data_IF_293608855534
#
_entry.id   IF_293608855534
#
_cell.length_a   1.000
_cell.length_b   1.000
_cell.length_c   1.000
_cell.angle_alpha   90.00
_cell.angle_beta   90.00
_cell.angle_gamma   90.00
#
_symmetry.space_group_name_H-M   'P 1'
#
loop_
_entity.id
_entity.type
_entity.pdbx_description
1 polymer ?
#
# COMPACT_ATOMS: atom_id res chain seq x y z
N UNK A 1 9.00 2.57 -8.04
CA UNK A 1 10.49 3.61 -9.02
C UNK A 1 10.29 4.94 -8.00
N UNK A 2 9.52 5.00 -7.31
CA UNK A 2 9.39 6.61 -6.09
C UNK A 2 9.77 6.34 -4.97
N UNK A 3 10.03 5.44 -4.72
CA UNK A 3 10.93 5.28 -3.70
C UNK A 3 12.75 5.42 -3.16
N UNK A 4 13.68 5.10 -4.34
CA UNK A 4 14.44 5.12 -4.88
C UNK A 4 14.87 6.76 -4.48
N UNK A 5 13.93 7.92 -5.28
CA UNK A 5 14.45 9.19 -5.09
C UNK A 5 14.52 9.55 -3.99
N UNK A 6 13.48 9.32 -2.94
CA UNK A 6 13.16 9.86 -1.43
C UNK A 6 14.67 9.33 -0.49
N UNK A 7 15.37 8.02 -1.13
CA UNK A 7 15.93 7.68 -0.44
C UNK A 7 17.44 8.53 -0.96
N UNK A 8 17.64 8.55 -2.53
CA UNK A 8 18.86 9.24 -3.09
C UNK A 8 18.80 10.53 -2.68
N UNK A 9 17.85 11.39 -2.16
CA UNK A 9 17.83 12.77 -1.19
C UNK A 9 18.69 12.31 -0.29
N UNK A 10 18.45 11.57 1.30
CA UNK A 10 18.45 11.73 2.74
C UNK A 10 20.02 11.24 2.25
N UNK A 11 20.42 9.73 1.31
CA UNK A 11 21.64 9.36 1.25
C UNK A 11 22.73 10.79 0.60
N UNK A 12 22.36 11.28 -0.21
CA UNK A 12 23.22 12.81 -0.79
C UNK A 12 23.44 14.22 0.45
N UNK A 13 22.43 14.07 0.85
CA UNK A 13 22.35 15.38 2.23
C UNK A 13 22.86 14.39 2.93
N UNK A 14 23.25 13.44 3.50
CA UNK A 14 23.82 12.73 4.37
C UNK A 14 25.28 12.66 3.88
N UNK A 15 25.82 12.19 3.21
CA UNK A 15 27.45 12.53 2.21
C UNK A 15 27.92 13.53 2.13
N UNK A 16 26.93 14.56 2.27
CA UNK A 16 26.79 16.18 1.98
C UNK A 16 27.60 16.63 3.27
N UNK A 17 26.88 15.95 4.46
CA UNK A 17 27.10 16.62 5.69
C UNK A 17 28.61 15.52 6.22
N UNK A 18 28.64 14.62 6.55
CA UNK A 18 30.10 13.90 6.58
C UNK A 18 31.18 14.72 5.86
N UNK A 19 31.16 14.51 4.32
CA UNK A 19 31.88 15.81 3.67
C UNK A 19 32.21 17.38 4.44
N UNK A 20 31.64 17.83 4.72
CA UNK A 20 31.39 18.92 5.03
C UNK A 20 32.14 18.80 6.75
N UNK A 21 31.30 18.04 7.22
CA UNK A 21 32.78 17.74 8.62
C UNK A 21 34.11 17.33 8.61
N UNK A 22 34.63 16.33 7.47
CA UNK A 22 36.07 16.22 6.75
C UNK A 22 36.64 17.37 6.73
N UNK A 23 35.86 18.20 5.29
CA UNK A 23 36.74 19.31 4.53
C UNK A 23 36.30 20.84 6.13
N UNK A 24 35.76 20.91 6.73
CA UNK A 24 34.97 22.09 6.80
C UNK A 24 35.23 23.45 6.33
N UNK A 25 33.93 22.52 5.45
CA UNK A 25 33.51 23.40 4.31
C UNK A 25 32.30 23.96 4.74
N UNK A 26 31.56 25.14 5.03
CA UNK A 26 30.41 25.74 5.46
C UNK A 26 28.98 25.61 4.14
N UNK A 27 29.93 25.48 2.36
CA UNK A 27 28.93 25.04 1.76
C UNK A 27 28.84 24.19 1.33
N UNK A 28 29.33 22.86 1.92
CA UNK A 28 28.82 21.48 1.82
C UNK A 28 27.59 21.52 2.77
N UNK A 29 27.65 22.04 3.50
CA UNK A 29 26.37 22.39 5.07
C UNK A 29 25.57 23.25 4.19
N UNK A 30 25.90 24.31 3.43
CA UNK A 30 24.62 24.70 2.72
C UNK A 30 23.89 23.85 2.31
N UNK A 31 24.93 23.19 0.75
CA UNK A 31 24.30 22.19 0.29
C UNK A 31 23.22 21.18 0.40
N UNK A 32 23.64 20.48 1.62
CA UNK A 32 23.11 19.74 2.43
C UNK A 32 21.85 20.16 2.40
N UNK A 33 21.91 21.18 2.98
CA UNK A 33 20.44 21.68 3.85
C UNK A 33 19.30 22.11 2.87
N UNK A 34 19.91 22.40 1.63
CA UNK A 34 19.04 22.85 0.24
C UNK A 34 19.07 21.65 -0.22
N UNK A 35 19.57 20.02 -0.23
CA UNK A 35 19.06 18.55 -1.15
C UNK A 35 18.35 18.27 0.02
N UNK A 36 18.27 18.36 1.15
CA UNK A 36 17.59 17.93 2.20
C UNK A 36 16.26 18.70 2.21
N UNK A 37 16.02 19.53 2.15
CA UNK A 37 15.01 20.80 2.62
C UNK A 37 14.25 20.98 1.15
N UNK A 38 14.96 20.78 0.19
CA UNK A 38 13.98 21.10 -1.17
C UNK A 38 12.42 20.57 -1.56
N UNK A 39 12.58 19.16 -1.08
CA UNK A 39 10.93 18.44 -1.16
C UNK A 39 10.10 18.76 0.02
N UNK A 40 10.66 19.25 1.31
CA UNK A 40 10.20 19.81 2.01
C UNK A 40 9.35 21.50 2.18
N UNK A 41 10.26 22.35 1.39
CA UNK A 41 10.07 23.50 0.96
C UNK A 41 8.77 23.24 -0.44
N UNK A 42 8.96 22.45 -1.30
CA UNK A 42 7.73 22.61 -2.14
C UNK A 42 6.45 22.03 -1.26
N UNK A 43 6.67 20.95 -0.39
CA UNK A 43 5.08 20.37 0.27
C UNK A 43 4.72 22.28 1.55
N UNK A 44 5.64 22.44 1.99
CA UNK A 44 5.48 24.01 2.72
C UNK A 44 4.31 24.51 1.87
N UNK A 45 4.77 24.59 0.58
CA UNK A 45 4.43 26.33 -0.40
C UNK A 45 2.70 25.46 -1.18
N UNK A 46 3.01 23.77 -0.87
CA UNK A 46 1.46 23.53 -1.55
C UNK A 46 0.64 23.55 -0.57
N UNK A 47 1.09 23.11 1.15
CA UNK A 47 0.13 23.34 1.87
C UNK A 47 -0.71 24.63 2.17
N UNK A 48 0.84 25.89 2.23
CA UNK A 48 0.42 27.39 1.92
C UNK A 48 -0.60 27.74 1.32
N UNK A 49 -0.57 27.50 -0.09
CA UNK A 49 -1.59 27.70 -1.28
C UNK A 49 -3.02 27.31 -1.00
N UNK A 50 -3.03 26.43 0.03
CA UNK A 50 -4.60 25.84 0.30
C UNK A 50 -4.79 26.52 1.62
N UNK A 51 -4.17 27.34 2.19
CA UNK A 51 -4.10 27.83 3.61
C UNK A 51 -4.12 27.15 4.59
N UNK A 52 -3.27 26.01 4.47
CA UNK A 52 -2.72 25.46 5.67
C UNK A 52 -1.57 25.75 6.14
N UNK A 53 -1.12 25.89 7.02
CA UNK A 53 0.42 25.78 8.16
C UNK A 53 0.40 24.21 8.20
N UNK A 54 1.61 23.89 7.84
CA UNK A 54 1.84 22.55 7.92
C UNK A 54 3.08 22.04 8.72
N UNK A 55 3.85 21.65 9.05
CA UNK A 55 4.90 21.05 10.11
C UNK A 55 5.55 21.52 9.28
N UNK A 56 5.63 21.28 7.54
CA UNK A 56 6.61 21.30 7.15
C UNK A 56 7.27 23.02 6.33
N UNK A 57 6.03 23.88 6.80
CA UNK A 57 6.38 25.03 6.86
C UNK A 57 7.07 25.59 8.35
N UNK A 58 7.03 24.95 9.08
CA UNK A 58 7.14 25.59 10.33
C UNK A 58 9.44 25.09 10.37
N UNK A 59 9.33 23.73 9.61
CA UNK A 59 10.93 23.22 9.23
C UNK A 59 11.21 23.78 8.54
N UNK A 60 11.07 24.30 7.80
CA UNK A 60 11.74 25.14 6.14
C UNK A 60 11.62 26.87 7.01
N UNK A 61 11.06 27.08 7.68
CA UNK A 61 10.96 28.47 8.20
C UNK A 61 12.29 28.38 9.10
N UNK A 62 12.43 27.35 10.24
CA UNK A 62 13.36 27.10 10.97
C UNK A 62 14.63 27.17 10.57
N UNK A 63 14.89 26.05 9.52
CA UNK A 63 16.12 25.76 8.34
C UNK A 63 16.68 27.01 8.00
N UNK A 64 15.38 28.08 7.43
CA UNK A 64 16.20 29.09 6.69
C UNK A 64 16.52 30.55 7.66
N UNK A 65 15.59 30.21 9.07
CA UNK A 65 16.16 30.81 9.98
C UNK A 65 17.74 30.65 10.37
N UNK A 66 18.11 29.24 10.46
CA UNK A 66 19.67 29.08 11.29
C UNK A 66 20.40 28.95 10.08
N UNK A 67 19.95 28.92 8.51
CA UNK A 67 20.97 29.55 7.52
C UNK A 67 21.26 31.31 7.60
N UNK A 68 20.34 32.53 7.89
CA UNK A 68 20.61 33.85 8.38
C UNK A 68 21.65 33.90 9.25
N UNK A 69 21.62 33.32 10.22
CA UNK A 69 22.21 33.21 11.87
C UNK A 69 23.90 32.62 11.34
N UNK A 70 23.97 32.52 10.60
CA UNK A 70 25.32 31.54 10.10
C UNK A 70 25.18 29.91 10.81
N UNK A 71 24.09 29.30 11.19
CA UNK A 71 24.38 28.60 11.62
C UNK A 71 23.81 27.14 10.68
N UNK A 72 24.83 26.96 10.03
CA UNK A 72 24.68 25.85 8.90
C UNK A 72 24.57 24.02 9.22
N UNK A 73 24.83 24.39 10.59
CA UNK A 73 24.75 23.09 11.07
C UNK A 73 23.59 22.37 11.40
N UNK A 74 23.28 23.25 12.20
CA UNK A 74 21.84 23.18 12.71
C UNK A 74 20.48 23.07 11.38
N UNK A 75 20.84 24.22 10.39
CA UNK A 75 19.98 24.05 8.83
C UNK A 75 20.11 23.00 8.35
N UNK A 76 21.63 22.04 8.55
CA UNK A 76 21.53 20.63 7.50
C UNK A 76 20.90 19.82 8.34
N UNK A 77 21.54 19.69 9.94
CA UNK A 77 20.72 18.37 10.69
C UNK A 77 18.95 18.43 10.82
N UNK A 78 18.37 19.61 11.46
CA UNK A 78 17.09 19.44 10.79
C UNK A 78 16.62 19.19 9.36
N UNK A 79 16.56 19.63 8.56
CA UNK A 79 16.34 19.31 7.09
C UNK A 79 16.60 17.70 6.89
N UNK A 80 17.87 17.46 7.38
CA UNK A 80 17.96 15.68 6.87
C UNK A 80 17.53 15.09 7.59
N UNK A 81 17.07 15.02 9.25
CA UNK A 81 16.77 14.43 10.22
C UNK A 81 14.87 14.36 10.00
N UNK A 82 14.53 15.45 9.63
CA UNK A 82 12.99 15.66 8.82
C UNK A 82 12.95 14.61 7.49
N UNK A 83 13.69 14.97 6.40
CA UNK A 83 13.78 14.42 5.38
C UNK A 83 13.96 12.66 5.57
N UNK A 84 14.79 12.08 6.40
CA UNK A 84 15.19 11.07 7.04
C UNK A 84 13.73 10.39 7.53
N UNK A 85 12.94 10.98 8.56
CA UNK A 85 11.54 10.91 9.43
C UNK A 85 10.50 9.93 8.13
N UNK A 86 10.70 10.90 6.97
CA UNK A 86 9.43 11.75 5.89
C UNK A 86 9.84 9.83 5.35
N UNK A 87 11.33 9.77 5.16
CA UNK A 87 11.54 8.45 4.13
C UNK A 87 11.35 7.22 5.18
N UNK A 88 11.54 7.14 6.49
CA UNK A 88 11.24 6.09 6.98
C UNK A 88 10.06 5.63 7.18
N UNK A 89 8.77 6.63 7.53
CA UNK A 89 7.49 7.00 6.68
C UNK A 89 6.90 6.18 6.42
N UNK A 90 7.15 6.62 4.86
CA UNK A 90 6.80 6.35 3.88
C UNK A 90 7.15 4.97 3.21
N UNK A 91 8.59 4.31 3.97
CA UNK A 91 8.92 2.79 3.80
C UNK A 91 8.30 2.35 4.27
N UNK A 92 7.52 2.32 5.96
CA UNK A 92 7.09 1.81 6.63
C UNK A 92 5.33 1.90 5.98
N UNK A 93 4.64 2.77 5.10
CA UNK A 93 3.37 2.66 5.07
C UNK A 93 3.39 1.86 3.86
N UNK A 94 4.75 1.71 2.74
CA UNK A 94 4.80 1.08 1.68
C UNK A 94 4.80 -0.45 1.50
N UNK A 95 5.42 -0.76 3.13
CA UNK A 95 5.68 -2.46 3.29
C UNK A 95 4.21 -3.12 3.50
N UNK A 96 3.29 -1.98 4.57
CA UNK A 96 2.13 -2.38 4.75
C UNK A 96 1.23 -2.34 3.51
N UNK A 97 1.05 -1.53 2.73
CA UNK A 97 0.34 -1.25 1.57
C UNK A 97 0.85 -2.91 0.37
N UNK A 98 2.06 -3.40 0.57
CA UNK A 98 2.67 -4.14 -0.57
C UNK A 98 2.10 -5.44 0.19
N UNK A 99 2.08 -5.79 1.16
CA UNK A 99 1.73 -7.05 1.62
C UNK A 99 0.12 -7.16 1.68
N UNK A 100 -0.74 -6.20 1.73
CA UNK A 100 -2.03 -6.12 1.12
C UNK A 100 -2.00 -6.73 -0.38
N UNK A 101 -1.34 -6.03 -0.97
CA UNK A 101 -1.29 -5.57 -2.76
C UNK A 101 -1.23 -7.62 -2.83
N UNK A 102 0.08 -7.93 -2.04
CA UNK A 102 0.13 -9.29 -2.64
C UNK A 102 -0.64 -10.26 -1.99
N UNK A 103 -1.70 -10.21 -1.38
CA UNK A 103 -2.61 -10.86 -1.34
C UNK A 103 -3.72 -10.55 -2.70
N UNK A 104 -3.99 -9.43 -2.41
CA UNK A 104 -4.70 -9.47 -4.00
C UNK A 104 -4.22 -9.72 -5.56
N UNK A 105 -2.86 -9.51 -5.70
CA UNK A 105 -2.02 -9.63 -6.84
C UNK A 105 -1.84 -12.03 -6.77
N UNK A 106 -2.13 -12.28 -5.80
CA UNK A 106 -2.27 -13.79 -5.87
C UNK A 106 -3.75 -14.27 -6.57
N UNK A 107 -4.72 -13.60 -6.76
CA UNK A 107 -5.84 -13.92 -7.34
C UNK A 107 -5.38 -14.30 -8.50
N UNK A 108 -6.25 -15.32 -9.33
CA UNK A 108 -5.59 -15.90 -10.97
C UNK A 108 -6.30 -14.83 -11.84
N UNK A 109 -5.72 -14.42 -13.30
CA UNK A 109 -6.62 -13.65 -14.30
C UNK A 109 -7.34 -14.18 -14.80
N UNK A 110 -7.40 -15.81 -14.89
CA UNK A 110 -8.05 -16.42 -15.53
C UNK A 110 -8.97 -17.53 -15.10
N UNK A 111 -9.89 -18.14 -15.86
CA UNK A 111 -11.01 -18.95 -15.48
C UNK A 111 -11.44 -19.98 -16.40
N UNK A 112 -11.46 -21.72 -16.19
CA UNK A 112 -11.55 -22.59 -16.63
C UNK A 112 -13.31 -22.30 -16.51
N UNK A 113 -13.90 -22.11 -17.90
CA UNK A 113 -15.45 -22.34 -17.49
C UNK A 113 -16.03 -23.92 -18.38
N UNK A 114 -17.20 -23.71 -18.21
CA UNK A 114 -17.90 -24.84 -18.97
C UNK A 114 -18.52 -24.46 -19.43
N UNK A 115 -18.87 -24.14 -21.12
CA UNK A 115 -19.57 -23.40 -22.04
C UNK A 115 -20.21 -24.54 -22.79
N UNK A 116 -21.38 -25.26 -23.32
CA UNK A 116 -21.67 -26.21 -23.28
C UNK A 116 -21.64 -27.48 -22.98
N UNK A 117 -21.17 -27.49 -22.10
CA UNK A 117 -20.27 -28.84 -21.75
C UNK A 117 -18.93 -29.00 -21.79
N UNK A 118 -18.20 -28.29 -22.12
CA UNK A 118 -16.59 -27.41 -23.23
C UNK A 118 -16.03 -26.79 -21.73
N UNK A 119 -14.66 -27.41 -21.39
CA UNK A 119 -14.36 -26.25 -21.16
C UNK A 119 -13.66 -25.51 -21.76
N UNK A 120 -13.52 -23.95 -21.33
CA UNK A 120 -12.69 -22.87 -21.85
C UNK A 120 -12.01 -22.13 -20.94
N UNK A 121 -10.86 -21.75 -21.23
CA UNK A 121 -10.33 -20.30 -20.37
C UNK A 121 -10.52 -19.04 -20.89
N UNK A 122 -10.92 -18.64 -19.94
CA UNK A 122 -11.62 -17.45 -20.22
C UNK A 122 -10.77 -16.28 -18.74
N UNK A 123 -10.58 -14.54 -19.30
CA UNK A 123 -9.91 -13.78 -18.35
C UNK A 123 -11.15 -13.48 -17.46
N UNK A 124 -11.12 -13.47 -15.66
CA UNK A 124 -11.77 -13.16 -15.21
C UNK A 124 -12.96 -12.54 -15.47
N UNK A 125 -12.60 -10.94 -16.03
CA UNK A 125 -13.40 -9.68 -16.13
C UNK A 125 -14.54 -10.29 -17.16
N UNK A 126 -14.37 -11.38 -18.25
CA UNK A 126 -15.66 -11.85 -19.08
C UNK A 126 -16.35 -13.05 -18.28
N UNK A 127 -16.08 -13.23 -17.13
CA UNK A 127 -17.11 -13.89 -16.26
C UNK A 127 -18.16 -13.47 -15.76
N UNK A 128 -19.79 -13.63 -16.22
CA UNK A 128 -21.14 -13.31 -15.72
C UNK A 128 -21.27 -14.09 -14.72
N UNK A 129 -22.46 -13.85 -13.85
CA UNK A 129 -23.06 -14.56 -12.58
C UNK A 129 -23.90 -15.41 -12.62
N UNK A 130 -23.72 -16.89 -12.35
CA UNK A 130 -24.37 -17.89 -12.85
C UNK A 130 -23.31 -18.83 -14.37
N UNK A 131 -22.52 -17.97 -14.81
CA UNK A 131 -21.20 -18.87 -14.93
C UNK A 131 -20.88 -20.67 -13.76
N UNK A 132 -20.73 -21.24 -15.12
CA UNK A 132 -19.94 -22.69 -14.21
C UNK A 132 -18.55 -22.08 -14.47
N UNK A 133 -17.60 -22.22 -13.53
CA UNK A 133 -16.66 -22.52 -13.35
C UNK A 133 -15.59 -24.04 -12.66
N UNK A 134 -15.06 -24.26 -13.54
CA UNK A 134 -14.36 -25.50 -13.04
C UNK A 134 -12.81 -25.57 -12.67
N UNK A 135 -12.57 -25.95 -11.39
CA UNK A 135 -11.86 -25.74 -10.51
C UNK A 135 -11.01 -27.53 -10.10
N UNK A 136 -9.43 -27.31 -10.54
CA UNK A 136 -9.25 -28.66 -10.49
C UNK A 136 -8.10 -28.22 -9.26
N UNK A 137 -7.52 -29.72 -8.96
CA UNK A 137 -7.00 -29.57 -7.77
C UNK A 137 -5.62 -28.92 -7.86
N UNK A 138 -5.19 -28.13 -7.13
CA UNK A 138 -4.48 -27.11 -7.52
C UNK A 138 -4.07 -25.97 -7.68
N UNK A 139 -5.53 -25.82 -8.36
CA UNK A 139 -5.93 -24.63 -9.01
C UNK A 139 -6.77 -23.70 -7.73
N UNK A 140 -6.46 -22.51 -7.66
CA UNK A 140 -7.16 -21.25 -7.20
C UNK A 140 -8.22 -20.93 -7.62
N UNK A 141 -9.63 -21.00 -6.78
CA UNK A 141 -10.83 -20.72 -6.73
C UNK A 141 -11.01 -19.19 -7.88
N UNK A 142 -11.28 -18.81 -8.86
CA UNK A 142 -11.40 -17.57 -9.28
C UNK A 142 -12.66 -16.62 -8.90
N UNK A 143 -13.56 -16.88 -8.60
CA UNK A 143 -14.93 -16.41 -8.25
C UNK A 143 -16.02 -16.79 -6.57
N UNK A 144 -15.82 -15.98 -6.07
CA UNK A 144 -16.96 -16.46 -5.08
C UNK A 144 -18.10 -17.26 -5.78
N UNK A 145 -18.67 -18.20 -5.20
CA UNK A 145 -19.77 -19.06 -5.92
C UNK A 145 -20.37 -20.12 -5.04
N UNK A 146 -20.96 -20.73 -5.73
CA UNK A 146 -21.51 -22.25 -4.74
C UNK A 146 -21.28 -23.64 -5.77
N UNK A 147 -20.60 -24.71 -4.98
CA UNK A 147 -20.62 -26.12 -5.46
C UNK A 147 -21.71 -26.56 -5.89
N UNK A 148 -21.20 -26.49 -7.40
CA UNK A 148 -22.89 -27.63 -7.77
C UNK A 148 -22.72 -28.99 -8.09
N UNK A 149 -21.30 -29.58 -8.43
CA UNK A 149 -20.95 -30.48 -8.26
C UNK A 149 -19.55 -30.94 -8.33
N UNK A 150 -19.22 -32.27 -7.26
CA UNK A 150 -17.80 -32.48 -7.19
C UNK A 150 -17.84 -32.37 -5.30
N UNK A 151 -16.81 -32.92 -5.15
CA UNK A 151 -15.97 -32.81 -3.81
C UNK A 151 -14.36 -32.37 -3.40
N UNK A 152 -13.87 -31.47 -2.88
CA UNK A 152 -12.76 -31.27 -2.68
C UNK A 152 -12.53 -30.79 -1.41
N UNK A 153 -11.21 -30.81 -0.52
CA UNK A 153 -10.67 -29.70 0.34
C UNK A 153 -10.00 -28.43 -0.12
N UNK A 154 -10.83 -27.27 -0.01
CA UNK A 154 -10.57 -26.25 -0.48
C UNK A 154 -9.49 -25.57 1.00
N UNK A 155 -8.32 -25.11 0.98
CA UNK A 155 -7.65 -23.82 2.24
C UNK A 155 -7.95 -22.73 1.48
N UNK A 156 -8.80 -22.39 2.93
CA UNK A 156 -9.70 -20.93 3.28
C UNK A 156 -8.91 -19.96 4.28
N UNK A 157 -7.41 -20.61 4.48
CA UNK A 157 -6.60 -19.95 5.17
C UNK A 157 -6.62 -18.54 4.82
N UNK A 158 -6.25 -17.70 3.71
CA UNK A 158 -5.89 -16.35 3.20
C UNK A 158 -7.53 -15.68 4.03
N UNK A 159 -8.77 -16.49 3.83
CA UNK A 159 -10.11 -15.69 3.78
C UNK A 159 -10.70 -16.08 5.31
N UNK A 160 -10.58 -17.29 5.75
CA UNK A 160 -10.99 -17.56 7.59
C UNK A 160 -9.98 -17.78 8.59
N UNK A 161 -8.54 -17.50 8.07
CA UNK A 161 -7.03 -17.63 8.99
C UNK A 161 -7.75 -19.04 9.49
N UNK A 162 -8.33 -20.01 9.01
CA UNK A 162 -7.86 -21.56 9.65
C UNK A 162 -6.87 -22.13 8.41
N UNK A 163 -5.99 -23.12 8.95
CA UNK A 163 -5.40 -23.56 8.46
C UNK A 163 -5.55 -24.74 7.94
N UNK A 164 -6.28 -25.11 8.50
CA UNK A 164 -6.94 -26.83 8.08
C UNK A 164 -7.97 -26.46 6.63
N UNK A 165 -7.68 -27.29 5.70
CA UNK A 165 -8.64 -27.46 4.51
C UNK A 165 -10.08 -27.73 4.99
N UNK A 166 -11.49 -27.18 4.56
CA UNK A 166 -12.32 -27.61 4.77
C UNK A 166 -13.15 -28.16 3.34
N UNK A 167 -13.58 -29.13 3.70
CA UNK A 167 -14.10 -30.24 3.27
C UNK A 167 -15.48 -29.29 2.18
N UNK A 168 -15.66 -29.09 0.78
CA UNK A 168 -16.46 -28.75 0.32
C UNK A 168 -17.23 -29.88 -0.51
N UNK A 169 -18.38 -29.53 -0.68
CA UNK A 169 -19.32 -30.62 -1.30
C UNK A 169 -20.44 -29.86 -2.05
N UNK A 170 -21.28 -30.46 -2.78
CA UNK A 170 -22.48 -29.65 -3.83
C UNK A 170 -23.81 -28.54 -2.68
N UNK A 171 -23.73 -27.64 -2.36
CA UNK A 171 -23.94 -26.68 -2.03
C UNK A 171 -23.32 -26.02 -0.84
N UNK A 172 -21.56 -26.20 -1.29
CA UNK A 172 -21.05 -25.23 -0.24
C UNK A 172 -20.77 -24.17 -0.97
N UNK A 173 -20.22 -22.84 -0.04
CA UNK A 173 -19.75 -21.64 -0.63
C UNK A 173 -18.19 -21.91 -0.71
N UNK A 174 -17.57 -21.30 -1.61
CA UNK A 174 -16.09 -21.07 -1.72
C UNK A 174 -15.95 -19.95 -2.64
N UNK A 175 -14.82 -19.27 -2.14
CA UNK A 175 -14.18 -17.82 -2.26
C UNK A 175 -13.17 -17.82 -2.98
N UNK A 176 -13.40 -16.67 -3.93
CA UNK A 176 -11.70 -16.05 -4.40
C UNK A 176 -11.19 -16.12 -4.02
N UNK A 177 -9.83 -16.90 -4.21
CA UNK A 177 -8.10 -16.45 -3.70
C UNK A 177 -8.09 -17.86 -3.20
N UNK A 178 -8.88 -18.45 -2.97
CA UNK A 178 -9.09 -19.22 -2.16
C UNK A 178 -8.13 -21.03 -2.85
N UNK A 179 -7.90 -21.79 -2.58
CA UNK A 179 -6.75 -22.98 -3.28
C UNK A 179 -7.49 -24.41 -3.15
N UNK A 180 -8.10 -24.99 -3.82
CA UNK A 180 -8.44 -26.44 -4.03
C UNK A 180 -7.19 -27.59 -4.00
N UNK A 181 -6.58 -27.94 -2.94
CA UNK A 181 -6.10 -29.19 -2.70
C UNK A 181 -5.81 -30.15 -2.41
N UNK A 182 -7.67 -31.06 -3.06
CA UNK A 182 -7.74 -31.89 -3.48
C UNK A 182 -8.89 -32.09 -4.16
N UNK A 183 -9.41 -32.88 -4.86
CA UNK A 183 -10.55 -33.23 -6.07
C UNK A 183 -10.84 -32.07 -6.82
N UNK A 184 -12.09 -31.84 -7.33
CA UNK A 184 -12.43 -31.01 -8.57
C UNK A 184 -13.72 -30.68 -8.40
N UNK A 185 -14.33 -29.08 -8.74
CA UNK A 185 -15.44 -28.52 -8.00
C UNK A 185 -15.82 -27.91 -9.41
N UNK A 186 -17.22 -27.68 -9.69
CA UNK A 186 -17.69 -27.20 -10.28
C UNK A 186 -18.76 -25.93 -9.78
N UNK A 187 -17.97 -24.66 -9.96
CA UNK A 187 -18.79 -23.74 -9.28
C UNK A 187 -19.68 -22.57 -10.11
N UNK A 188 -20.94 -22.42 -9.65
CA UNK A 188 -21.65 -21.37 -10.43
C UNK A 188 -21.51 -19.98 -9.70
N UNK A 189 -20.85 -19.38 -10.54
CA UNK A 189 -20.51 -18.06 -9.96
C UNK A 189 -21.18 -16.90 -9.44
N UNK A 190 -20.87 -16.73 -8.43
CA UNK A 190 -21.94 -15.28 -7.89
C UNK A 190 -21.43 -14.46 -7.50
N UNK A 191 -20.24 -14.26 -6.92
CA UNK A 191 -19.29 -12.67 -7.24
C UNK A 191 -18.18 -13.08 -8.03
N UNK A 192 -17.59 -11.91 -8.69
CA UNK A 192 -16.68 -12.00 -9.73
C UNK A 192 -15.97 -10.74 -9.24
N UNK A 193 -14.40 -10.61 -9.55
CA UNK A 193 -13.59 -9.80 -9.27
C UNK A 193 -13.67 -8.72 -8.13
N UNK A 194 -14.37 -7.04 -8.34
CA UNK A 194 -14.75 -6.07 -7.52
C UNK A 194 -16.17 -6.74 -6.58
N UNK A 195 -16.50 -7.45 -7.17
CA UNK A 195 -17.64 -8.26 -6.23
C UNK A 195 -17.21 -9.58 -5.49
N UNK A 196 -16.56 -10.07 -5.46
CA UNK A 196 -15.96 -10.92 -4.67
C UNK A 196 -15.95 -10.68 -2.85
N UNK A 197 -15.57 -11.44 -2.19
CA UNK A 197 -15.88 -11.36 -1.08
C UNK A 197 -14.05 -11.04 -0.54
N UNK A 198 -13.22 -11.35 -1.39
CA UNK A 198 -11.55 -10.56 -0.55
C UNK A 198 -11.48 -9.26 -1.54
N UNK A 199 -12.27 -9.07 -2.90
CA UNK A 199 -12.01 -7.78 -3.16
C UNK A 199 -12.57 -6.88 -2.02
N UNK A 200 -13.80 -6.95 -1.55
CA UNK A 200 -14.60 -6.04 -0.46
C UNK A 200 -14.00 -6.29 1.11
N UNK A 201 -13.33 -7.46 1.12
CA UNK A 201 -12.16 -6.99 2.64
C UNK A 201 -10.96 -6.06 2.60
N UNK A 202 -10.67 -6.29 1.30
CA UNK A 202 -9.06 -5.16 0.61
C UNK A 202 -10.11 -3.78 0.53
N UNK A 203 -10.94 -3.27 -0.05
CA UNK A 203 -11.87 -2.45 -0.16
C UNK A 203 -11.50 -1.53 1.67
N UNK A 204 -12.26 -2.55 2.34
CA UNK A 204 -12.56 -2.16 3.43
C UNK A 204 -11.46 -1.71 4.62
N UNK A 205 -10.13 -2.62 4.18
CA UNK A 205 -9.04 -2.67 5.22
C UNK A 205 -8.37 -1.18 4.16
N UNK A 206 -8.44 -0.73 2.88
CA UNK A 206 -8.42 0.28 2.52
C UNK A 206 -9.22 1.78 2.98
N UNK A 207 -10.54 1.83 2.93
CA UNK A 207 -11.04 2.77 3.60
C UNK A 207 -10.36 2.53 4.95
N UNK A 208 -10.41 1.96 6.10
CA UNK A 208 -10.27 1.85 7.14
C UNK A 208 -8.77 2.69 7.23
N UNK A 209 -7.86 2.58 6.92
CA UNK A 209 -6.44 3.33 6.21
C UNK A 209 -6.77 4.93 6.06
N UNK A 210 -7.68 5.21 5.13
CA UNK A 210 -8.05 6.72 4.39
C UNK A 210 -8.24 7.21 5.87
N UNK A 211 -9.26 6.46 6.62
CA UNK A 211 -9.51 7.05 7.53
C UNK A 211 -8.87 7.58 9.16
N UNK A 212 -8.07 6.85 8.65
CA UNK A 212 -6.83 7.34 10.06
C UNK A 212 -6.00 8.18 9.23
N UNK A 213 -6.09 8.62 8.38
CA UNK A 213 -5.54 9.66 7.71
C UNK A 213 -6.34 10.66 7.59
N UNK A 214 -7.92 10.83 8.12
CA UNK A 214 -8.75 11.73 8.24
C UNK A 214 -8.44 12.42 9.69
N UNK A 215 -8.01 11.82 10.67
CA UNK A 215 -8.09 11.61 12.25
C UNK A 215 -6.58 12.30 12.47
N UNK A 216 -5.47 11.98 11.40
CA UNK A 216 -4.65 12.96 11.82
C UNK A 216 -4.37 14.29 11.52
N UNK A 217 -5.38 14.41 10.36
CA UNK A 217 -6.02 15.36 9.42
C UNK A 217 -6.88 16.12 10.93
N UNK A 218 -7.65 15.49 11.67
CA UNK A 218 -8.00 16.25 12.73
C UNK A 218 -7.23 16.64 13.70
N UNK A 219 -6.35 15.72 14.32
CA UNK A 219 -5.32 16.28 14.95
C UNK A 219 -4.54 17.00 14.73
N UNK A 220 -3.73 17.39 13.39
CA UNK A 220 -3.08 18.48 12.48
C UNK A 220 -4.05 19.83 12.57
N UNK A 221 -5.66 19.31 12.39
CA UNK A 221 -6.43 20.97 12.64
C UNK A 221 -6.96 21.36 14.61
N UNK A 222 -6.59 20.44 15.16
CA UNK A 222 -6.53 20.63 16.61
C UNK A 222 -5.08 21.51 16.71
N UNK A 223 -4.56 20.92 16.37
CA UNK A 223 -2.82 21.48 17.08
C UNK A 223 -2.76 22.80 16.41
N UNK A 224 -3.31 23.08 15.41
CA UNK A 224 -3.30 24.21 14.70
C UNK A 224 -3.70 25.11 15.51
N UNK A 225 -4.93 25.19 16.69
CA UNK A 225 -5.85 26.07 17.66
C UNK A 225 -4.90 25.67 18.41
N UNK A 226 -4.38 24.92 19.10
CA UNK A 226 -3.77 25.11 20.57
C UNK A 226 -2.50 25.21 20.92
N UNK A 227 -1.58 24.79 19.79
CA UNK A 227 -0.02 25.47 19.29
C UNK A 227 0.28 27.00 18.70
N UNK A 228 -0.62 27.79 18.78
CA UNK A 228 -0.13 29.20 18.66
C UNK A 228 1.05 30.03 19.12
#
# INVERSE_FOLDING_TARGET
MKNWRTWGVVTVSGLLIVLSWITGSDLLMIAAAVVAGWQIAVSAIQALRIKMISIDLLVIVAAVGALFINNYWESAAVTFLFALGKALERATMNRTRKALSDLVDSAPETATVLRDGQPETVEIWELVPGDTVLVRNGEQVPVDGRVITGRGGVDEATITGESVPAEKAEGSEVFAGTWLRSGVLQVEAVGIGSDSTLAKIIHRVEDAQDDKARTQTFLEKFSRWYTP
#
